data_IF_842976628198
#
_entry.id   IF_842976628198
#
_cell.length_a   1.000
_cell.length_b   1.000
_cell.length_c   1.000
_cell.angle_alpha   90.00
_cell.angle_beta   90.00
_cell.angle_gamma   90.00
#
_symmetry.space_group_name_H-M   'P 1'
#
loop_
_entity.id
_entity.type
_entity.pdbx_description
1 polymer ?
#
# COMPACT_ATOMS: atom_id res chain seq x y z
N UNK A 1 5.17 7.91 -0.27
CA UNK A 1 4.62 7.60 1.29
C UNK A 1 4.15 5.76 1.56
N UNK A 2 3.38 5.11 0.53
CA UNK A 2 2.49 4.07 0.62
C UNK A 2 3.76 3.22 0.28
N UNK A 3 4.86 3.15 -0.44
CA UNK A 3 5.93 2.59 -1.39
C UNK A 3 6.80 2.09 0.25
N UNK A 4 7.13 3.68 0.66
CA UNK A 4 8.10 3.61 1.82
C UNK A 4 7.35 2.54 2.94
N UNK A 5 6.27 2.85 3.51
CA UNK A 5 5.41 1.67 4.55
C UNK A 5 5.65 0.28 3.82
N UNK A 6 5.39 -0.18 2.64
CA UNK A 6 5.40 -1.48 2.46
C UNK A 6 6.70 -1.76 2.15
N UNK A 7 7.92 -1.30 1.62
CA UNK A 7 8.82 -1.53 0.67
C UNK A 7 10.22 -1.32 1.38
N UNK A 8 10.23 0.13 1.78
CA UNK A 8 11.25 0.60 2.89
C UNK A 8 10.82 -0.06 4.56
N UNK A 9 9.94 -0.76 4.86
CA UNK A 9 9.43 -1.01 6.47
C UNK A 9 8.99 -2.09 6.66
N UNK A 10 7.72 -2.42 5.94
CA UNK A 10 7.58 -3.66 5.98
C UNK A 10 8.28 -4.79 5.64
N UNK A 11 8.93 -4.81 4.41
CA UNK A 11 9.20 -6.21 3.28
C UNK A 11 10.49 -6.13 4.52
N UNK A 12 11.61 -4.90 4.57
CA UNK A 12 12.59 -5.65 5.13
C UNK A 12 12.26 -6.27 6.85
N UNK A 13 11.43 -5.48 7.48
CA UNK A 13 11.43 -6.62 8.94
C UNK A 13 10.48 -7.76 8.28
N UNK A 14 9.64 -8.02 7.70
CA UNK A 14 9.72 -9.39 7.39
C UNK A 14 10.71 -10.43 6.58
N UNK A 15 11.31 -9.93 6.20
CA UNK A 15 12.88 -10.79 5.98
C UNK A 15 13.70 -11.07 6.91
N UNK A 16 14.12 -10.07 8.07
CA UNK A 16 14.65 -9.45 8.87
C UNK A 16 13.82 -10.64 9.65
N UNK A 17 12.89 -10.57 10.34
CA UNK A 17 12.17 -11.91 10.73
C UNK A 17 12.42 -13.16 10.41
N UNK A 18 12.18 -13.51 8.83
CA UNK A 18 12.73 -14.51 8.84
C UNK A 18 13.96 -15.11 9.16
N UNK A 19 14.72 -14.34 8.73
CA UNK A 19 16.32 -14.57 9.03
C UNK A 19 16.40 -15.07 10.36
N UNK A 20 15.82 -14.66 11.33
CA UNK A 20 15.61 -14.40 12.68
C UNK A 20 15.17 -15.96 13.05
N UNK A 21 14.09 -16.45 12.92
CA UNK A 21 13.52 -17.79 12.72
C UNK A 21 14.25 -19.11 11.88
N UNK A 22 15.03 -18.60 10.81
CA UNK A 22 15.81 -19.46 9.97
C UNK A 22 17.30 -19.51 11.36
N UNK A 23 17.74 -18.72 11.86
CA UNK A 23 18.84 -18.39 12.78
C UNK A 23 18.36 -19.41 13.90
N UNK A 24 17.29 -19.26 14.60
CA UNK A 24 16.90 -20.58 15.79
C UNK A 24 16.81 -21.45 15.00
N UNK A 25 16.16 -22.08 14.17
CA UNK A 25 15.99 -23.27 13.73
C UNK A 25 17.25 -23.94 13.66
N UNK A 26 18.14 -23.48 12.92
CA UNK A 26 19.65 -23.93 12.74
C UNK A 26 20.13 -24.02 13.77
N UNK A 27 19.70 -23.63 15.00
CA UNK A 27 20.82 -23.69 15.98
C UNK A 27 21.85 -22.58 16.20
N UNK A 28 22.12 -21.49 15.39
CA UNK A 28 22.93 -20.71 15.45
C UNK A 28 22.42 -19.35 16.28
N UNK A 29 21.19 -19.13 17.31
CA UNK A 29 21.13 -18.34 17.84
C UNK A 29 19.90 -19.57 18.84
N UNK A 30 20.05 -18.65 20.23
CA UNK A 30 19.24 -19.34 21.45
C UNK A 30 17.28 -19.17 20.72
N UNK A 31 16.62 -20.16 20.63
CA UNK A 31 15.33 -20.20 19.98
C UNK A 31 14.37 -19.13 21.15
N UNK A 32 14.65 -19.05 21.85
CA UNK A 32 13.55 -17.86 22.74
C UNK A 32 13.98 -17.07 22.65
N UNK A 33 14.91 -16.40 21.75
CA UNK A 33 15.94 -15.07 21.70
C UNK A 33 15.75 -14.74 20.09
N UNK A 34 15.57 -15.65 19.43
CA UNK A 34 15.18 -15.68 18.21
C UNK A 34 13.70 -15.34 18.42
N UNK A 35 12.61 -16.02 18.64
CA UNK A 35 11.42 -15.95 19.00
C UNK A 35 11.05 -14.08 18.94
N UNK A 36 11.68 -13.69 20.15
CA UNK A 36 11.40 -12.19 20.62
C UNK A 36 11.94 -11.24 19.67
N UNK A 37 13.09 -11.68 18.49
CA UNK A 37 13.01 -10.81 17.38
C UNK A 37 12.31 -10.85 16.35
N UNK A 38 11.77 -12.17 15.99
CA UNK A 38 10.53 -12.31 15.53
C UNK A 38 9.77 -12.11 15.67
N UNK A 39 8.90 -12.01 16.89
CA UNK A 39 7.95 -11.39 17.17
C UNK A 39 7.97 -9.82 16.93
N UNK A 40 9.07 -8.93 17.40
CA UNK A 40 9.49 -7.44 17.74
C UNK A 40 9.49 -7.26 16.13
N UNK A 41 9.74 -7.84 14.85
CA UNK A 41 10.19 -7.25 13.90
C UNK A 41 8.36 -7.59 13.26
N UNK A 42 7.63 -8.67 13.52
CA UNK A 42 6.14 -8.60 12.83
C UNK A 42 5.31 -7.69 13.34
N UNK A 43 5.81 -6.96 14.67
CA UNK A 43 5.09 -5.52 14.95
C UNK A 43 5.24 -4.47 14.26
N UNK A 44 6.45 -4.48 14.01
CA UNK A 44 7.15 -3.86 13.03
C UNK A 44 6.50 -3.73 11.72
N UNK A 45 6.35 -4.69 11.01
CA UNK A 45 6.03 -5.35 9.74
C UNK A 45 4.36 -5.14 9.82
N UNK A 46 3.36 -5.18 10.84
CA UNK A 46 2.43 -5.31 11.12
C UNK A 46 1.26 -3.59 11.23
N UNK A 47 2.36 -2.98 12.23
CA UNK A 47 2.37 -1.53 12.07
C UNK A 47 2.63 -0.30 10.51
N UNK A 48 3.97 -1.17 9.89
CA UNK A 48 3.84 -0.39 8.61
C UNK A 48 3.13 -1.28 7.35
N UNK A 49 2.31 -2.34 7.52
CA UNK A 49 1.33 -2.45 7.11
C UNK A 49 -0.08 -1.67 6.95
N UNK A 50 -0.42 -1.10 8.27
CA UNK A 50 -1.49 -0.77 8.26
C UNK A 50 -0.75 0.88 8.01
N UNK A 51 -0.55 1.47 8.06
CA UNK A 51 0.09 2.86 7.38
C UNK A 51 0.09 2.20 5.63
N UNK A 52 0.93 1.94 5.23
CA UNK A 52 1.16 1.36 3.78
C UNK A 52 -0.45 0.90 3.46
N UNK A 53 -1.64 0.85 3.91
CA UNK A 53 -2.91 0.17 3.74
C UNK A 53 -3.55 1.67 3.43
N UNK A 54 -3.83 2.23 4.17
CA UNK A 54 -4.09 3.33 4.98
C UNK A 54 -3.51 4.69 3.53
N UNK A 55 -2.33 4.89 3.42
CA UNK A 55 -2.03 5.47 2.44
C UNK A 55 -2.33 4.80 1.02
N UNK A 56 -2.45 3.58 0.37
CA UNK A 56 -2.52 2.87 -0.87
C UNK A 56 -4.52 3.67 -1.00
N UNK A 57 -5.00 3.32 0.60
CA UNK A 57 -6.83 3.91 0.05
C UNK A 57 -6.65 5.38 -0.27
N UNK A 58 -5.84 5.93 0.44
CA UNK A 58 -5.68 7.21 0.17
C UNK A 58 -5.54 7.68 -1.43
N UNK A 59 -4.73 7.23 -1.83
CA UNK A 59 -4.26 6.92 -2.99
C UNK A 59 -5.08 6.70 -4.41
N UNK A 60 -6.22 5.23 -3.88
CA UNK A 60 -6.58 5.36 -4.44
C UNK A 60 -8.59 5.78 -4.62
N UNK A 61 -8.50 6.53 -3.85
CA UNK A 61 -9.82 7.30 -3.28
C UNK A 61 -9.47 8.70 -4.38
N UNK A 62 -8.50 9.18 -4.17
CA UNK A 62 -8.08 10.37 -5.15
C UNK A 62 -8.01 10.02 -6.65
N UNK A 63 -7.63 9.03 -7.15
CA UNK A 63 -7.38 8.81 -8.55
C UNK A 63 -8.94 8.26 -8.94
N UNK A 64 -10.06 7.85 -8.01
CA UNK A 64 -11.06 7.78 -8.13
C UNK A 64 -11.77 9.10 -8.44
N UNK A 65 -11.99 10.11 -7.60
CA UNK A 65 -11.99 11.00 -7.77
C UNK A 65 -11.82 11.70 -9.47
N UNK A 66 -10.27 11.97 -9.66
CA UNK A 66 -9.68 12.39 -10.94
C UNK A 66 -10.56 11.65 -11.93
N UNK A 67 -10.60 10.13 -12.02
CA UNK A 67 -11.31 9.63 -13.05
C UNK A 67 -13.41 10.12 -13.82
N UNK A 68 -13.34 10.58 -12.21
CA UNK A 68 -15.11 10.89 -12.16
C UNK A 68 -15.22 11.86 -12.62
N UNK A 69 -14.26 13.08 -12.30
CA UNK A 69 -14.58 14.45 -12.69
C UNK A 69 -13.66 14.47 -14.42
N UNK A 70 -13.01 13.19 -15.13
CA UNK A 70 -13.00 13.45 -16.01
C UNK A 70 -14.00 12.61 -17.21
N UNK A 71 -14.64 11.71 -16.26
CA UNK A 71 -16.20 11.31 -16.73
C UNK A 71 -17.17 12.46 -17.47
N UNK A 72 -17.28 13.14 -16.47
CA UNK A 72 -17.71 14.15 -16.27
C UNK A 72 -17.79 15.16 -17.12
N UNK A 73 -16.76 15.71 -17.22
CA UNK A 73 -16.34 16.78 -18.25
C UNK A 73 -15.86 16.00 -19.70
N UNK A 74 -16.26 14.82 -19.88
CA UNK A 74 -16.42 13.81 -20.95
C UNK A 74 -18.11 14.13 -21.71
N UNK A 75 -18.58 13.95 -20.74
CA UNK A 75 -19.73 13.41 -20.86
C UNK A 75 -20.84 15.12 -21.20
N UNK A 76 -20.51 16.27 -20.24
CA UNK A 76 -20.40 17.69 -20.82
C UNK A 76 -19.72 17.79 -22.01
N UNK A 77 -18.87 17.47 -22.20
CA UNK A 77 -18.22 18.30 -23.87
C UNK A 77 -19.27 17.70 -25.55
N UNK A 78 -19.21 15.97 -24.73
CA UNK A 78 -20.39 15.71 -25.34
C UNK A 78 -21.98 15.94 -25.53
N UNK A 79 -22.66 16.66 -24.44
CA UNK A 79 -23.66 17.37 -24.69
C UNK A 79 -23.94 18.96 -25.02
N UNK A 80 -22.19 19.49 -25.35
CA UNK A 80 -22.19 20.71 -25.96
C UNK A 80 -21.90 20.36 -27.18
N UNK A 81 -21.36 19.38 -28.11
CA UNK A 81 -21.21 19.46 -29.25
C UNK A 81 -22.69 18.94 -29.67
N UNK A 82 -23.55 18.35 -29.10
CA UNK A 82 -24.83 17.47 -29.53
C UNK A 82 -26.08 18.73 -29.86
N UNK A 83 -25.59 19.74 -28.78
CA UNK A 83 -26.33 20.81 -28.89
C UNK A 83 -26.08 21.81 -29.65
N UNK A 84 -25.00 21.98 -29.95
CA UNK A 84 -24.37 23.01 -31.23
C UNK A 84 -24.43 22.15 -32.70
N UNK A 85 -24.83 21.03 -32.85
CA UNK A 85 -25.38 20.47 -33.59
C UNK A 85 -26.77 20.69 -34.19
N UNK A 86 -27.53 20.48 -33.19
CA UNK A 86 -29.33 21.05 -33.32
C UNK A 86 -29.28 22.01 -33.51
N UNK A 87 -28.79 23.33 -33.22
CA UNK A 87 -28.97 24.52 -33.39
C UNK A 87 -28.34 25.58 -34.77
N UNK A 88 -27.39 24.46 -35.45
CA UNK A 88 -27.20 24.85 -36.74
C UNK A 88 -28.27 23.98 -38.03
#
# INVERSE_FOLDING_TARGET
>A
MATFWLWGLRNPAILLAGLAALAGYTGAADWSIAMVVVLGFGIIAEVANRFGRRALARKRRKRAAVLALRSAAEVRDRFRTEHQHKAA
#
